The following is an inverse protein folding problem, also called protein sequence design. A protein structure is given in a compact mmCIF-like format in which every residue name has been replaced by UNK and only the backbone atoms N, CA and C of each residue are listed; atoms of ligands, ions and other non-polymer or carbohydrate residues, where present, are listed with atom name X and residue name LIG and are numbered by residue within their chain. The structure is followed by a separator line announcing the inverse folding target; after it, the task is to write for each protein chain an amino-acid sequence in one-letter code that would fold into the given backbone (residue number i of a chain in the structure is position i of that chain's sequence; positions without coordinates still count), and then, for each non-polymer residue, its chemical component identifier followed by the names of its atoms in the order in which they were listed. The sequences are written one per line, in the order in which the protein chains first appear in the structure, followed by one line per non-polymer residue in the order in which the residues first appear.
data_IF_736214894769
#
_entry.id   IF_736214894769
#
_cell.length_a   1.000
_cell.length_b   1.000
_cell.length_c   1.000
_cell.angle_alpha   90.00
_cell.angle_beta   90.00
_cell.angle_gamma   90.00
#
_symmetry.space_group_name_H-M   'P 1'
#
loop_
_entity.id
_entity.type
_entity.pdbx_description
1 polymer ?
#
# COMPACT_ATOMS: atom_id res chain seq x y z
N UNK A 1 -11.89 -19.10 -12.68
CA UNK A 1 -12.65 -17.39 -13.41
C UNK A 1 -11.28 -16.57 -13.04
N UNK A 2 -11.13 -15.66 -13.48
CA UNK A 2 -10.36 -14.76 -13.01
C UNK A 2 -10.15 -13.65 -12.20
N UNK A 3 -11.19 -13.97 -10.97
CA UNK A 3 -12.22 -13.42 -9.98
C UNK A 3 -10.96 -13.46 -8.71
N UNK A 4 -10.67 -12.55 -8.21
CA UNK A 4 -9.79 -12.55 -7.31
C UNK A 4 -10.95 -12.24 -5.96
N UNK A 5 -11.96 -11.24 -5.62
CA UNK A 5 -12.79 -10.93 -5.00
C UNK A 5 -14.32 -10.55 -5.99
N UNK A 6 -15.78 -11.24 -4.93
CA UNK A 6 -16.20 -10.95 -6.18
C UNK A 6 -16.61 -9.31 -6.77
N UNK A 7 -17.34 -9.50 -7.67
CA UNK A 7 -16.71 -8.15 -8.44
C UNK A 7 -15.60 -7.79 -8.99
N UNK A 8 -14.32 -8.38 -8.80
CA UNK A 8 -13.04 -7.74 -9.20
C UNK A 8 -12.25 -8.78 -9.95
N UNK A 9 -12.14 -8.28 -10.74
CA UNK A 9 -11.24 -9.24 -11.86
C UNK A 9 -9.58 -8.92 -12.11
N UNK A 10 -8.94 -9.98 -12.75
CA UNK A 10 -7.78 -9.40 -13.12
C UNK A 10 -7.76 -9.25 -14.62
N UNK A 11 -6.76 -8.06 -14.79
CA UNK A 11 -6.49 -7.62 -16.59
C UNK A 11 -5.89 -8.39 -17.35
N UNK A 12 -4.92 -9.35 -16.99
CA UNK A 12 -4.64 -10.60 -17.41
C UNK A 12 -3.98 -11.78 -16.61
N UNK A 13 -2.85 -12.45 -16.74
CA UNK A 13 -2.36 -13.57 -16.29
C UNK A 13 -1.61 -13.15 -15.57
N UNK A 14 -1.01 -12.39 -15.24
CA UNK A 14 0.14 -11.52 -14.38
C UNK A 14 -0.63 -11.48 -12.73
N UNK A 15 -1.54 -11.37 -13.29
CA UNK A 15 -2.34 -10.57 -11.02
C UNK A 15 -1.79 -9.44 -11.14
N UNK A 16 -1.07 -8.36 -11.77
CA UNK A 16 -0.83 -7.11 -11.42
C UNK A 16 -1.75 -6.11 -11.36
N UNK A 17 -2.68 -6.17 -12.26
CA UNK A 17 -4.11 -5.01 -12.04
C UNK A 17 -5.19 -6.01 -12.16
N UNK A 18 -5.63 -5.22 -11.44
CA UNK A 18 -7.45 -5.72 -11.59
C UNK A 18 -8.29 -4.71 -12.16
N UNK A 19 -9.84 -5.13 -12.06
CA UNK A 19 -10.69 -4.26 -12.41
C UNK A 19 -12.04 -4.91 -12.32
N UNK A 20 -12.97 -4.02 -11.62
CA UNK A 20 -14.35 -4.17 -12.11
C UNK A 20 -15.10 -3.61 -13.30
N UNK A 21 -14.68 -3.40 -14.00
CA UNK A 21 -15.37 -2.99 -15.01
C UNK A 21 -14.73 -1.61 -15.31
N UNK A 22 -14.83 -0.79 -14.74
CA UNK A 22 -15.19 1.06 -14.84
C UNK A 22 -13.50 1.30 -14.21
N UNK A 23 -12.52 1.03 -13.44
CA UNK A 23 -11.38 1.40 -13.45
C UNK A 23 -10.47 0.06 -13.67
N UNK A 24 -9.16 0.41 -13.49
CA UNK A 24 -8.04 -0.80 -13.69
C UNK A 24 -6.74 -0.10 -12.64
N UNK A 25 -7.10 -1.26 -11.41
CA UNK A 25 -5.61 -0.86 -10.48
C UNK A 25 -4.92 -1.36 -10.15
N UNK A 26 -3.83 -1.14 -9.82
CA UNK A 26 -2.53 -2.32 -9.59
C UNK A 26 -3.18 -2.86 -8.07
N UNK A 27 -2.98 -4.43 -8.19
CA UNK A 27 -3.31 -4.85 -7.58
C UNK A 27 -2.92 -5.27 -5.69
N UNK A 28 -1.60 -4.67 -5.58
CA UNK A 28 -0.70 -4.70 -4.54
C UNK A 28 -1.54 -3.17 -3.69
N UNK A 29 -1.74 -1.95 -4.17
CA UNK A 29 -2.04 -0.88 -3.45
C UNK A 29 -3.49 -1.53 -3.46
N UNK A 30 -4.55 -1.66 -3.84
CA UNK A 30 -5.97 -1.73 -3.69
C UNK A 30 -6.08 -2.71 -2.83
N UNK A 31 -5.20 -4.08 -2.81
CA UNK A 31 -5.09 -4.89 -1.38
C UNK A 31 -4.77 -4.51 0.21
N UNK A 32 -4.09 -3.39 -0.14
CA UNK A 32 -3.23 -2.31 0.99
C UNK A 32 -4.62 -1.96 1.73
N UNK A 33 -5.15 -1.19 0.90
CA UNK A 33 -6.60 -0.80 1.58
C UNK A 33 -7.91 -1.89 2.15
N UNK A 34 -7.24 -2.97 1.60
CA UNK A 34 -8.88 -4.19 2.05
C UNK A 34 -8.49 -4.75 2.99
N UNK A 35 -6.75 -4.37 3.26
CA UNK A 35 -6.32 -5.04 4.80
C UNK A 35 -7.40 -4.07 5.72
N UNK A 36 -7.63 -5.41 7.02
CA UNK A 36 -8.58 -5.08 8.02
C UNK A 36 -10.24 -4.34 8.25
N UNK A 37 -10.58 -4.94 6.60
CA UNK A 37 -11.80 -4.83 6.25
C UNK A 37 -12.53 -5.80 6.77
N UNK A 38 -13.69 -5.60 7.39
CA UNK A 38 -14.10 -6.50 7.99
C UNK A 38 -14.97 -7.78 7.09
N UNK A 39 -15.16 -7.37 5.57
CA UNK A 39 -15.41 -8.33 4.58
C UNK A 39 -14.50 -9.48 3.91
N UNK A 40 -13.43 -9.46 4.34
CA UNK A 40 -12.10 -10.18 3.87
C UNK A 40 -10.79 -10.68 5.38
N UNK A 41 -10.50 -11.54 4.78
CA UNK A 41 -9.42 -12.03 6.11
C UNK A 41 -8.24 -11.36 5.67
N UNK A 42 -7.67 -10.83 6.39
CA UNK A 42 -5.75 -10.63 6.48
C UNK A 42 -5.35 -11.59 5.79
N UNK A 43 -5.26 -13.07 6.10
CA UNK A 43 -4.34 -13.49 6.01
C UNK A 43 -4.84 -14.26 4.22
N UNK A 44 -5.87 -13.85 3.62
CA UNK A 44 -6.02 -13.71 2.40
C UNK A 44 -5.92 -12.44 1.81
N UNK A 45 -5.63 -11.55 2.42
CA UNK A 45 -5.36 -10.30 1.71
C UNK A 45 -3.40 -10.27 1.48
N UNK A 46 -3.14 -10.85 2.59
CA UNK A 46 -1.30 -11.03 2.23
C UNK A 46 -1.16 -12.16 1.47
N UNK A 47 -1.83 -13.28 1.28
CA UNK A 47 -1.60 -14.13 0.46
C UNK A 47 -1.59 -13.58 -1.33
N UNK A 48 -3.22 -12.67 -1.65
CA UNK A 48 -2.95 -12.17 -2.91
C UNK A 48 -1.48 -11.46 -2.63
N UNK A 49 -1.43 -10.06 -1.89
CA UNK A 49 -0.27 -9.35 -1.75
C UNK A 49 1.13 -10.07 -2.05
N UNK A 50 1.63 -11.44 -0.84
CA UNK A 50 2.49 -11.92 -1.62
C UNK A 50 2.68 -12.69 -2.77
N UNK A 51 1.47 -13.39 -3.65
CA UNK A 51 1.56 -13.65 -4.53
C UNK A 51 1.88 -12.68 -6.13
N UNK A 52 1.29 -11.36 -6.21
CA UNK A 52 1.40 -10.32 -6.73
C UNK A 52 2.86 -9.97 -6.63
N UNK A 53 3.30 -9.62 -5.59
CA UNK A 53 4.74 -9.65 -5.27
C UNK A 53 5.81 -10.68 -6.00
N UNK A 54 5.80 -12.16 -6.11
CA UNK A 54 5.95 -12.94 -6.47
C UNK A 54 6.31 -13.38 -7.55
N UNK A 55 4.88 -13.03 -8.29
CA UNK A 55 5.04 -12.78 -9.59
C UNK A 55 5.27 -11.20 -10.48
N UNK A 56 6.49 -10.42 -9.78
CA UNK A 56 7.19 -9.24 -10.53
C UNK A 56 6.09 -7.97 -10.73
N UNK A 57 5.25 -8.66 -9.85
CA UNK A 57 4.08 -6.89 -9.81
C UNK A 57 5.32 -5.85 -9.10
N UNK A 58 4.89 -4.90 -9.54
CA UNK A 58 5.87 -3.45 -8.79
C UNK A 58 5.48 -2.84 -7.51
N UNK A 59 6.71 -3.02 -6.67
CA UNK A 59 6.01 -2.88 -5.38
C UNK A 59 5.37 -1.41 -5.22
N UNK A 60 6.28 -0.47 -5.49
CA UNK A 60 6.25 0.91 -5.58
C UNK A 60 5.08 1.86 -6.59
N UNK A 61 4.28 0.39 -7.43
CA UNK A 61 3.37 1.16 -8.59
C UNK A 61 2.18 1.98 -7.35
N UNK A 62 2.29 3.07 -8.01
CA UNK A 62 1.07 4.45 -7.21
C UNK A 62 -0.24 4.05 -7.21
N UNK A 63 -1.06 3.84 -6.43
CA UNK A 63 -2.67 4.24 -7.24
C UNK A 63 -2.63 5.84 -7.72
N UNK A 64 -4.02 6.07 -8.32
CA UNK A 64 -4.39 7.45 -8.90
C UNK A 64 -4.29 8.69 -7.99
N UNK A 65 -4.09 8.20 -6.76
CA UNK A 65 -3.85 9.67 -5.80
C UNK A 65 -2.25 9.93 -5.44
N UNK A 66 -1.68 9.05 -6.32
CA UNK A 66 -0.18 8.95 -6.10
C UNK A 66 0.45 8.37 -4.86
N UNK A 67 -0.50 7.51 -4.28
CA UNK A 67 -0.06 6.65 -3.54
C UNK A 67 0.54 5.42 -4.02
N UNK A 68 1.69 4.92 -3.07
CA UNK A 68 2.46 3.77 -3.42
C UNK A 68 1.86 2.64 -2.18
N UNK A 69 1.66 1.54 -2.40
CA UNK A 69 0.97 0.91 -1.11
C UNK A 69 2.05 0.89 0.21
N UNK A 70 3.40 1.33 0.51
CA UNK A 70 3.99 1.67 1.20
C UNK A 70 2.96 3.18 2.20
N UNK A 71 2.94 4.01 1.25
CA UNK A 71 2.08 4.96 1.41
C UNK A 71 0.68 4.58 2.34
N UNK A 72 0.44 3.70 1.63
CA UNK A 72 -1.06 3.57 1.70
C UNK A 72 -1.07 3.10 2.91
N UNK A 73 -0.42 2.20 3.45
CA UNK A 73 0.06 1.51 4.72
C UNK A 73 0.24 1.90 6.10
N UNK A 74 1.32 3.10 5.69
CA UNK A 74 1.76 4.17 6.54
C UNK A 74 -0.27 4.76 6.38
N UNK A 75 -0.38 5.72 5.75
CA UNK A 75 -2.18 6.28 5.57
C UNK A 75 -2.89 5.16 6.65
N UNK A 76 -3.43 4.17 6.51
CA UNK A 76 -4.27 3.42 7.18
C UNK A 76 -3.86 3.03 8.60
N UNK A 77 -2.41 3.14 9.01
CA UNK A 77 -1.97 2.80 10.05
C UNK A 77 -1.34 1.63 10.47
N UNK A 78 -1.08 0.44 9.23
CA UNK A 78 -1.07 -1.20 9.16
C UNK A 78 0.50 -1.34 9.35
N UNK A 79 0.92 -1.56 10.47
CA UNK A 79 2.70 -1.68 10.99
C UNK A 79 3.25 -2.88 9.53
N UNK A 80 2.11 -3.90 9.67
CA UNK A 80 2.27 -5.80 9.30
C UNK A 80 2.77 -5.48 8.07
N UNK A 81 1.84 -4.47 7.26
CA UNK A 81 2.34 -3.99 5.42
C UNK A 81 2.97 -3.21 5.26
N UNK A 82 3.79 -2.17 5.92
CA UNK A 82 4.48 -1.81 6.55
C UNK A 82 6.21 -2.16 6.00
N UNK A 83 5.99 -3.25 7.38
CA UNK A 83 7.12 -3.97 7.36
C UNK A 83 7.39 -5.09 6.11
N UNK A 84 6.41 -5.85 6.05
CA UNK A 84 6.17 -6.89 4.67
C UNK A 84 6.96 -5.81 3.62
N UNK A 85 6.56 -4.54 3.13
CA UNK A 85 6.92 -3.98 1.93
C UNK A 85 8.15 -3.33 2.05
N UNK A 86 8.76 -2.82 3.44
CA UNK A 86 10.08 -2.89 3.25
C UNK A 86 11.24 -3.59 2.79
N UNK A 87 11.03 -5.44 3.45
CA UNK A 87 11.30 -6.43 3.33
C UNK A 87 11.30 -6.98 1.89
N UNK A 88 10.95 -6.26 1.44
CA UNK A 88 10.47 -6.68 -0.62
C UNK A 88 10.93 -5.46 -0.99
N UNK A 89 11.54 -4.55 -0.47
CA UNK A 89 12.25 -3.42 -1.65
C UNK A 89 11.48 -2.30 -2.05
N UNK A 90 10.27 -2.24 -1.39
CA UNK A 90 9.64 -0.71 -1.75
C UNK A 90 10.51 0.35 -0.91
N UNK A 91 10.59 1.50 -1.92
CA UNK A 91 11.60 2.68 -1.60
C UNK A 91 10.66 3.61 -0.98
N UNK A 92 10.76 3.98 0.72
CA UNK A 92 10.51 4.62 1.03
C UNK A 92 10.62 6.37 1.06
N UNK A 93 11.70 6.22 0.07
CA UNK A 93 12.32 7.53 -0.55
C UNK A 93 11.33 8.02 -1.42
N UNK A 94 10.82 7.22 -2.60
CA UNK A 94 9.72 7.53 -3.10
C UNK A 94 8.71 8.34 -3.05
N UNK A 95 8.36 9.64 -3.87
CA UNK A 95 8.21 10.82 -3.27
C UNK A 95 6.51 10.29 -4.05
N UNK A 96 5.48 11.11 -3.46
CA UNK A 96 4.37 11.51 -3.66
C UNK A 96 3.81 12.30 -4.79
N UNK A 97 2.88 11.71 -5.74
CA UNK A 97 2.63 12.44 -6.82
C UNK A 97 1.67 12.61 -6.86
N UNK A 98 0.91 13.50 -6.06
CA UNK A 98 -0.17 13.88 -6.14
C UNK A 98 -1.08 15.31 -6.60
N UNK A 99 -2.34 15.30 -6.89
CA UNK A 99 -2.96 16.71 -7.26
C UNK A 99 -2.87 17.23 -5.99
N UNK A 100 -2.65 16.68 -4.63
CA UNK A 100 -2.83 17.39 -3.36
C UNK A 100 -1.77 18.62 -3.04
N UNK A 101 -1.45 19.05 -2.61
CA UNK A 101 -0.53 20.25 -2.78
C UNK A 101 0.33 20.08 -1.13
N UNK A 102 -0.75 19.20 -0.41
CA UNK A 102 -0.15 19.04 0.88
C UNK A 102 0.59 18.13 1.15
N UNK A 103 0.77 17.19 0.16
CA UNK A 103 1.00 15.85 0.55
C UNK A 103 1.92 15.15 -1.14
N UNK A 104 1.66 16.00 -1.87
CA UNK A 104 2.65 16.05 -2.77
C UNK A 104 4.20 16.40 -2.43
N UNK A 105 4.86 15.46 -3.20
CA UNK A 105 6.34 15.96 -2.86
C UNK A 105 6.54 14.81 -2.11
N UNK A 106 5.73 14.35 -0.99
CA UNK A 106 6.41 13.86 0.41
C UNK A 106 6.66 12.33 0.44
N UNK A 107 8.31 12.07 1.17
CA UNK A 107 8.34 10.43 1.48
C UNK A 107 7.26 10.21 2.28
N UNK A 108 7.65 8.59 2.10
CA UNK A 108 7.08 7.91 3.21
C UNK A 108 7.30 8.63 4.96
N UNK A 109 8.41 9.07 5.33
CA UNK A 109 9.19 9.33 6.45
C UNK A 109 8.35 10.97 6.88
N UNK A 110 8.63 11.97 5.67
CA UNK A 110 7.41 12.78 5.83
C UNK A 110 6.06 13.25 5.72
N UNK A 111 5.77 12.36 5.02
CA UNK A 111 4.33 11.98 5.04
C UNK A 111 3.67 11.04 6.37
N UNK A 112 4.31 10.50 7.07
CA UNK A 112 4.12 10.12 8.19
C UNK A 112 4.42 10.89 9.28
N UNK A 113 5.30 11.98 9.05
CA UNK A 113 5.29 13.06 10.15
C UNK A 113 4.21 14.20 9.63
N UNK A 114 3.60 14.24 8.83
CA UNK A 114 2.50 14.79 8.22
C UNK A 114 1.56 14.59 9.28
N UNK A 115 0.63 13.01 9.17
CA UNK A 115 -0.22 12.75 9.78
C UNK A 115 -0.25 12.47 11.10
N UNK A 116 1.22 12.78 11.85
CA UNK A 116 1.47 12.75 13.45
C UNK A 116 0.95 14.06 13.57
N UNK A 117 1.20 15.17 13.04
CA UNK A 117 0.71 16.93 12.85
C UNK A 117 -1.37 16.50 12.84
N UNK A 118 -1.15 16.37 11.89
CA UNK A 118 -2.59 16.15 11.88
C UNK A 118 -3.82 14.95 11.85
N UNK A 119 -3.20 14.36 12.44
CA UNK A 119 -4.47 13.19 13.78
C UNK A 119 -3.12 12.85 14.44
N UNK A 120 -3.28 13.74 15.79
CA UNK A 120 -2.48 13.26 16.56
C UNK A 120 -2.79 12.28 17.39
N UNK A 121 -4.35 11.98 17.51
CA UNK A 121 -5.17 10.67 18.34
C UNK A 121 -4.84 9.51 17.67
N UNK A 122 -4.34 9.18 16.66
CA UNK A 122 -3.97 8.13 15.97
C UNK A 122 -2.36 7.74 16.60
N UNK A 123 -2.47 6.88 17.10
CA UNK A 123 -1.25 6.21 17.49
C UNK A 123 -0.54 5.08 16.37
N UNK A 124 0.41 6.38 15.91
CA UNK A 124 1.20 5.38 14.81
C UNK A 124 2.77 5.19 15.11
N UNK A 125 3.16 4.86 16.37
CA UNK A 125 4.61 4.24 17.25
C UNK A 125 4.63 2.68 16.58
N UNK A 126 3.71 1.80 16.23
CA UNK A 126 4.15 1.04 15.43
C UNK A 126 4.82 1.15 14.25
N UNK A 127 3.70 1.56 13.41
CA UNK A 127 4.18 2.21 11.62
C UNK A 127 5.70 2.86 12.02
N UNK A 128 5.94 3.98 12.70
CA UNK A 128 6.62 4.64 12.68
C UNK A 128 8.22 3.70 13.00
N UNK A 129 8.28 2.98 14.02
CA UNK A 129 8.95 2.01 14.11
C UNK A 129 9.40 1.00 12.95
N UNK A 130 9.03 0.70 12.28
CA UNK A 130 9.16 -0.09 11.09
C UNK A 130 9.81 0.30 10.11
N UNK A 131 8.93 2.20 9.75
CA UNK A 131 10.14 3.04 8.86
C UNK A 131 11.31 3.14 9.35
N UNK A 132 11.68 3.49 10.76
CA UNK A 132 12.67 3.94 11.11
C UNK A 132 14.06 2.77 11.77
N UNK A 133 13.43 1.43 11.36
CA UNK A 133 14.21 0.39 11.29
C UNK A 133 14.77 0.20 9.89
N UNK A 134 14.17 0.66 9.28
CA UNK A 134 14.86 0.93 7.22
C UNK A 134 16.06 1.86 7.55
N UNK A 135 15.42 3.41 7.80
CA UNK A 135 16.28 4.27 7.63
C UNK A 135 17.55 4.04 8.13
N UNK A 136 18.13 2.84 9.28
CA UNK A 136 19.14 2.90 9.97
C UNK A 136 19.73 1.41 9.08
N UNK A 137 19.17 0.73 8.13
CA UNK A 137 20.40 0.30 7.04
C UNK A 137 21.21 0.88 6.20
#
# INVERSE_FOLDING_TARGET
ANEIMPGLQLTDETGCYVTDGDFVTPTIVLMTGAYNRPALDNGEVLDIINTAIAAGCRIDEADEMGMSPLNAAILYNEPELVALFLRNGADPYLKISSAKPSIDQLNSFEFLDLLGKSMPSIDRKAVRRELLRYKEK
#
